data_IF_097552210457
#
_entry.id   IF_097552210457
#
_cell.length_a   1.000
_cell.length_b   1.000
_cell.length_c   1.000
_cell.angle_alpha   90.00
_cell.angle_beta   90.00
_cell.angle_gamma   90.00
#
_symmetry.space_group_name_H-M   'P 1'
#
loop_
_entity.id
_entity.type
_entity.pdbx_description
1 polymer ?
#
# COMPACT_ATOMS: atom_id res chain seq x y z
N UNK A 1 9.57 18.10 -30.44
CA UNK A 1 9.92 17.57 -28.95
C UNK A 1 8.92 16.32 -28.60
N UNK A 2 7.97 15.69 -29.80
CA UNK A 2 7.17 14.78 -29.47
C UNK A 2 7.52 13.85 -30.36
N UNK A 3 8.82 13.23 -30.65
CA UNK A 3 9.39 11.96 -32.02
C UNK A 3 10.54 11.78 -30.90
N UNK A 4 11.44 11.94 -29.69
CA UNK A 4 11.82 11.13 -29.21
C UNK A 4 11.77 10.34 -28.33
N UNK A 5 12.11 9.10 -28.93
CA UNK A 5 11.93 7.80 -27.92
C UNK A 5 12.40 8.04 -26.47
N UNK A 6 13.32 8.40 -26.14
CA UNK A 6 13.61 8.85 -24.66
C UNK A 6 12.54 9.31 -23.87
N UNK A 7 12.29 10.34 -24.53
CA UNK A 7 11.13 10.99 -24.11
C UNK A 7 9.78 10.71 -23.85
N UNK A 8 9.53 9.57 -24.41
CA UNK A 8 8.38 8.86 -24.28
C UNK A 8 8.50 7.85 -23.48
N UNK A 9 9.61 7.25 -22.92
CA UNK A 9 9.83 6.11 -22.55
C UNK A 9 9.92 6.82 -20.80
N UNK A 10 10.49 7.68 -20.69
CA UNK A 10 10.32 8.22 -19.19
C UNK A 10 9.20 8.85 -19.05
N UNK A 11 8.11 9.19 -20.21
CA UNK A 11 7.03 10.09 -19.49
C UNK A 11 6.17 8.20 -18.94
N UNK A 12 6.25 6.96 -19.70
CA UNK A 12 5.46 6.01 -19.42
C UNK A 12 6.40 5.58 -18.04
N UNK A 13 7.94 5.75 -17.70
CA UNK A 13 8.24 5.65 -16.28
C UNK A 13 7.20 6.28 -15.33
N UNK A 14 7.11 7.78 -15.50
CA UNK A 14 6.32 8.51 -14.25
C UNK A 14 5.14 8.50 -14.20
N UNK A 15 4.61 7.91 -15.23
CA UNK A 15 3.12 7.41 -15.42
C UNK A 15 3.01 6.04 -14.05
N UNK A 16 3.64 5.24 -14.72
CA UNK A 16 3.87 3.72 -13.80
C UNK A 16 4.79 4.28 -11.80
N UNK A 17 5.03 5.12 -12.38
CA UNK A 17 5.50 5.72 -10.28
C UNK A 17 4.73 6.14 -9.58
N UNK A 18 3.58 7.58 -10.31
CA UNK A 18 2.73 7.20 -10.07
C UNK A 18 1.32 6.96 -9.61
N UNK A 19 1.07 5.94 -10.01
CA UNK A 19 0.51 4.72 -9.92
C UNK A 19 0.98 3.57 -8.48
N UNK A 20 2.25 3.50 -8.58
CA UNK A 20 3.27 3.13 -7.69
C UNK A 20 2.83 4.27 -5.66
N UNK A 21 2.69 5.67 -6.27
CA UNK A 21 2.73 6.58 -5.01
C UNK A 21 1.72 6.21 -4.81
N UNK A 22 0.20 6.11 -5.47
CA UNK A 22 -0.84 5.16 -4.92
C UNK A 22 -0.98 4.25 -3.49
N UNK A 23 -0.18 2.85 -4.03
CA UNK A 23 0.02 2.20 -3.25
C UNK A 23 0.54 2.06 -1.82
N UNK A 24 1.12 3.07 -1.86
CA UNK A 24 2.19 2.98 -0.96
C UNK A 24 1.56 3.53 0.59
N UNK A 25 0.54 4.42 0.53
CA UNK A 25 -0.36 4.05 1.65
C UNK A 25 -0.96 3.25 2.41
N UNK A 26 -1.26 2.25 1.19
CA UNK A 26 -2.20 1.00 1.01
C UNK A 26 -0.92 0.11 2.14
N UNK A 27 0.04 -0.07 1.28
CA UNK A 27 1.18 -0.83 2.03
C UNK A 27 1.58 -0.10 3.62
N UNK A 28 1.89 1.16 3.99
CA UNK A 28 1.66 1.50 4.93
C UNK A 28 0.61 1.13 6.14
N UNK A 29 -0.62 1.35 6.02
CA UNK A 29 -1.70 1.25 6.87
C UNK A 29 -1.98 -1.02 6.85
N UNK A 30 -1.04 -1.56 6.33
CA UNK A 30 -0.91 -2.96 6.68
C UNK A 30 -0.13 -2.87 7.76
N UNK A 31 1.31 -1.84 7.59
CA UNK A 31 2.10 -2.28 8.25
C UNK A 31 1.70 -1.83 10.22
N UNK A 32 1.44 -0.58 9.69
CA UNK A 32 0.78 0.46 10.90
C UNK A 32 -0.35 -0.67 11.88
N UNK A 33 -1.11 -1.44 10.98
CA UNK A 33 -2.03 -2.29 11.49
C UNK A 33 -1.35 -3.90 12.07
N UNK A 34 -0.12 -4.06 12.11
CA UNK A 34 0.44 -5.09 12.45
C UNK A 34 1.18 -4.35 13.89
N UNK A 35 1.55 -3.39 13.37
CA UNK A 35 1.83 -2.93 14.60
C UNK A 35 1.79 -2.63 16.24
N UNK A 36 0.03 -2.18 15.50
CA UNK A 36 -1.03 -1.94 16.48
C UNK A 36 -1.88 -3.02 17.40
N UNK A 37 -0.84 -4.26 16.66
CA UNK A 37 -1.61 -5.65 17.17
C UNK A 37 -0.89 -6.28 17.97
N UNK A 38 0.41 -5.36 18.32
CA UNK A 38 1.85 -5.89 19.03
C UNK A 38 2.19 -6.64 18.49
N UNK A 39 2.38 -6.85 17.09
CA UNK A 39 3.10 -8.23 16.23
C UNK A 39 4.66 -7.52 15.25
N UNK A 40 5.15 -6.21 15.91
CA UNK A 40 6.15 -5.46 15.14
C UNK A 40 7.22 -6.56 14.23
N UNK A 41 7.34 -7.43 15.20
CA UNK A 41 8.59 -8.46 14.45
C UNK A 41 7.44 -9.25 13.49
N UNK A 42 6.85 -9.56 13.26
CA UNK A 42 5.86 -9.69 11.79
C UNK A 42 5.91 -8.43 10.90
N UNK A 43 5.83 -7.56 11.04
CA UNK A 43 5.80 -6.46 10.14
C UNK A 43 7.43 -6.16 9.91
N UNK A 44 8.21 -6.37 11.04
CA UNK A 44 9.58 -6.02 10.25
C UNK A 44 10.32 -7.24 9.50
N UNK A 45 9.67 -9.03 10.00
CA UNK A 45 9.87 -10.07 8.82
C UNK A 45 9.32 -9.88 7.27
N UNK A 46 8.26 -8.67 7.31
CA UNK A 46 7.33 -8.88 5.75
C UNK A 46 8.27 -7.63 5.47
N UNK A 47 8.43 -6.28 6.12
CA UNK A 47 9.46 -5.74 4.99
C UNK A 47 10.70 -5.78 4.74
N UNK A 48 11.56 -6.88 6.08
CA UNK A 48 12.66 -7.83 5.13
C UNK A 48 12.40 -8.28 3.54
N UNK A 49 11.68 -8.92 4.03
CA UNK A 49 11.22 -10.00 2.45
C UNK A 49 10.94 -9.08 1.48
N UNK A 50 10.21 -8.40 1.31
CA UNK A 50 9.84 -7.07 0.46
C UNK A 50 10.98 -6.13 -0.32
N UNK A 51 12.34 -5.88 0.63
CA UNK A 51 13.06 -5.29 0.27
C UNK A 51 14.24 -6.40 -0.64
N UNK A 52 14.15 -7.42 0.24
CA UNK A 52 15.24 -8.59 -0.52
C UNK A 52 14.62 -9.09 -2.28
N UNK A 53 13.54 -9.21 -2.02
CA UNK A 53 12.59 -9.56 -3.38
C UNK A 53 13.04 -8.51 -4.42
N UNK A 54 12.52 -7.51 -3.76
CA UNK A 54 12.63 -5.75 -4.63
C UNK A 54 14.37 -5.52 -5.02
N UNK A 55 14.99 -5.36 -4.15
CA UNK A 55 16.34 -5.62 -4.42
C UNK A 55 17.31 -6.96 -5.85
N UNK A 56 16.36 -8.03 -5.01
CA UNK A 56 16.90 -9.11 -6.41
C UNK A 56 15.90 -8.59 -7.90
N UNK A 57 14.98 -8.43 -8.11
CA UNK A 57 14.07 -8.09 -9.13
C UNK A 57 14.79 -6.95 -8.95
N UNK A 58 15.35 -5.71 -9.33
CA UNK A 58 15.76 -4.76 -9.65
C UNK A 58 16.97 -5.23 -10.32
N UNK A 59 17.72 -5.96 -9.85
CA UNK A 59 19.02 -6.44 -10.45
C UNK A 59 18.87 -7.06 -11.34
N UNK A 60 17.77 -8.23 -11.43
CA UNK A 60 17.50 -8.69 -12.53
C UNK A 60 17.33 -7.75 -13.61
N UNK A 61 16.18 -7.05 -13.87
CA UNK A 61 15.87 -6.12 -14.29
C UNK A 61 16.68 -5.34 -15.14
N UNK A 62 18.15 -5.01 -14.55
CA UNK A 62 18.76 -4.47 -15.07
C UNK A 62 20.09 -5.19 -15.59
N UNK A 63 20.58 -5.83 -15.17
CA UNK A 63 21.34 -6.73 -15.62
C UNK A 63 21.17 -8.18 -16.28
N UNK A 64 20.07 -8.74 -16.92
CA UNK A 64 19.34 -9.24 -17.34
C UNK A 64 18.93 -8.68 -18.57
N UNK A 65 17.87 -8.10 -18.27
CA UNK A 65 17.11 -7.10 -19.17
C UNK A 65 17.79 -5.55 -19.81
N UNK A 66 18.61 -4.63 -19.25
CA UNK A 66 18.89 -3.76 -19.85
C UNK A 66 17.77 -2.66 -19.35
N UNK A 67 16.58 -2.88 -18.93
CA UNK A 67 15.58 -1.94 -18.95
C UNK A 67 14.95 -1.46 -17.97
N UNK A 68 14.87 -0.18 -17.46
CA UNK A 68 14.68 0.58 -16.77
C UNK A 68 13.06 0.43 -16.44
N UNK A 69 12.25 0.26 -17.03
CA UNK A 69 10.73 -0.05 -17.72
C UNK A 69 10.29 -1.08 -16.77
N UNK A 70 11.32 -2.19 -16.82
CA UNK A 70 11.05 -3.60 -15.62
C UNK A 70 11.24 -2.84 -14.69
N UNK A 71 12.41 -2.08 -13.75
CA UNK A 71 12.49 -1.97 -12.55
C UNK A 71 11.55 -0.83 -12.18
N UNK A 72 10.93 -0.29 -13.28
CA UNK A 72 9.63 0.38 -12.37
C UNK A 72 8.17 -0.79 -12.05
N UNK A 73 8.02 -1.19 -13.04
CA UNK A 73 7.09 -2.73 -13.06
C UNK A 73 7.37 -3.48 -11.86
N UNK A 74 8.62 -4.39 -11.81
CA UNK A 74 9.05 -4.66 -10.71
C UNK A 74 8.53 -3.99 -9.44
N UNK A 75 8.84 -2.84 -8.83
CA UNK A 75 8.49 -2.15 -7.91
C UNK A 75 7.15 -2.20 -7.13
N UNK A 76 6.13 -2.48 -8.72
CA UNK A 76 4.92 -2.29 -8.64
C UNK A 76 4.31 -3.33 -8.03
N UNK A 77 4.93 -4.64 -8.61
CA UNK A 77 4.16 -5.84 -8.24
C UNK A 77 4.94 -6.33 -7.01
N UNK A 78 6.05 -6.09 -6.41
CA UNK A 78 6.04 -6.32 -5.34
C UNK A 78 5.65 -5.69 -4.22
N UNK A 79 5.35 -4.26 -4.19
CA UNK A 79 4.18 -3.51 -3.69
C UNK A 79 2.57 -3.74 -3.46
N UNK A 80 2.79 -4.63 -4.43
CA UNK A 80 1.04 -5.06 -4.48
C UNK A 80 1.28 -6.63 -3.44
N UNK A 81 2.27 -7.41 -3.85
CA UNK A 81 2.80 -8.33 -3.21
C UNK A 81 2.86 -8.38 -1.85
N UNK A 82 3.50 -7.30 -1.05
CA UNK A 82 3.51 -6.25 0.34
C UNK A 82 2.54 -6.62 0.48
N UNK A 83 0.99 -5.59 0.05
CA UNK A 83 -0.15 -5.25 0.44
C UNK A 83 -0.47 -6.72 0.71
N UNK A 84 -0.76 -7.54 -0.23
CA UNK A 84 -1.20 -8.54 -0.18
C UNK A 84 -0.51 -9.98 1.22
N UNK A 85 0.32 -10.25 1.12
CA UNK A 85 1.31 -10.36 2.94
C UNK A 85 0.93 -9.82 3.96
N UNK A 86 0.65 -8.11 3.43
CA UNK A 86 0.31 -7.37 5.45
C UNK A 86 -0.80 -7.75 5.58
N UNK A 87 -2.01 -8.08 4.14
CA UNK A 87 -3.65 -8.29 4.90
C UNK A 87 -3.32 -9.87 4.89
N UNK A 88 -2.97 -10.65 4.71
CA UNK A 88 -3.07 -12.42 5.04
C UNK A 88 -2.50 -12.55 6.19
N UNK A 89 -0.74 -11.74 6.95
CA UNK A 89 -0.99 -11.59 8.26
C UNK A 89 -1.77 -10.83 9.37
N UNK A 90 -2.56 -9.64 8.77
CA UNK A 90 -3.41 -8.92 9.27
C UNK A 90 -5.01 -9.80 9.73
N UNK A 91 -4.99 -10.47 8.51
CA UNK A 91 -6.38 -11.17 8.46
C UNK A 91 -6.03 -12.58 9.08
N UNK A 92 -5.16 -13.21 9.84
CA UNK A 92 -4.64 -14.36 10.20
C UNK A 92 -4.58 -14.27 11.86
N UNK A 93 -3.90 -12.90 12.36
CA UNK A 93 -4.29 -12.89 13.68
C UNK A 93 -5.53 -11.80 14.50
N UNK A 94 -6.20 -11.20 13.70
CA UNK A 94 -7.08 -10.41 13.90
C UNK A 94 -8.98 -11.13 13.68
N UNK A 95 -8.61 -12.37 12.54
CA UNK A 95 -10.03 -12.65 11.76
C UNK A 95 -11.04 -11.65 11.32
N UNK A 96 -10.06 -10.57 10.63
CA UNK A 96 -10.72 -9.47 10.09
C UNK A 96 -11.61 -9.60 8.98
N UNK A 97 -12.98 -9.72 8.77
CA UNK A 97 -13.97 -10.02 7.66
C UNK A 97 -13.26 -8.71 6.64
N UNK A 98 -13.27 -8.35 4.80
CA UNK A 98 -13.10 -7.21 4.51
C UNK A 98 -13.70 -6.65 4.53
N UNK A 99 -15.42 -6.79 4.66
CA UNK A 99 -16.53 -6.13 4.85
C UNK A 99 -16.58 -5.11 6.36
N UNK A 100 -15.66 -5.74 7.45
CA UNK A 100 -15.55 -4.55 8.84
C UNK A 100 -14.59 -3.55 8.20
N UNK A 101 -13.90 -3.99 7.48
CA UNK A 101 -12.42 -2.73 7.53
C UNK A 101 -13.50 -1.33 6.51
N UNK A 102 -14.00 -2.13 5.35
CA UNK A 102 -14.57 -0.97 4.20
C UNK A 102 -15.84 -0.17 5.13
N UNK A 103 -16.68 -0.95 6.11
CA UNK A 103 -17.60 -0.31 7.13
C UNK A 103 -17.15 0.39 7.90
N UNK A 104 -16.35 0.38 8.32
CA UNK A 104 -15.88 1.25 9.54
C UNK A 104 -14.91 2.57 8.54
N UNK A 105 -14.27 2.27 7.82
CA UNK A 105 -13.36 3.26 6.77
C UNK A 105 -14.79 4.53 6.49
N UNK A 106 -16.28 3.69 6.22
CA UNK A 106 -17.32 4.35 5.13
C UNK A 106 -17.79 5.27 6.87
N UNK A 107 -17.95 4.60 8.06
CA UNK A 107 -18.72 5.52 9.06
C UNK A 107 -17.69 6.23 9.99
N UNK A 108 -16.15 6.13 9.74
CA UNK A 108 -15.40 6.90 10.28
C UNK A 108 -15.75 8.67 9.02
N UNK A 109 -15.64 8.14 7.97
CA UNK A 109 -16.00 9.18 6.86
C UNK A 109 -17.28 9.77 6.85
N UNK A 110 -18.33 9.21 7.47
CA UNK A 110 -19.58 9.78 7.92
C UNK A 110 -19.39 10.46 8.80
N UNK A 111 -18.53 10.55 10.06
CA UNK A 111 -18.44 11.00 11.58
C UNK A 111 -18.10 12.37 11.65
N UNK A 112 -16.55 12.23 10.14
CA UNK A 112 -16.07 13.41 10.20
C UNK A 112 -17.03 14.62 9.61
N UNK A 113 -17.47 14.07 8.08
CA UNK A 113 -18.49 15.11 7.75
C UNK A 113 -19.70 15.40 8.65
N UNK A 114 -20.32 14.84 9.23
CA UNK A 114 -21.17 15.01 10.44
C UNK A 114 -20.72 15.89 11.66
N UNK A 115 -19.34 15.77 11.72
CA UNK A 115 -19.07 16.96 12.79
C UNK A 115 -18.74 18.08 12.26
N UNK A 116 -17.95 17.93 10.81
CA UNK A 116 -17.72 19.11 10.21
C UNK A 116 -18.98 19.70 10.09
N UNK A 117 -19.76 19.30 9.17
CA UNK A 117 -21.31 19.98 8.55
C UNK A 117 -22.02 20.44 10.10
N UNK A 118 -21.23 20.30 11.25
CA UNK A 118 -21.99 20.92 12.70
C UNK A 118 -23.26 20.28 13.17
N UNK A 119 -23.78 19.40 13.13
CA UNK A 119 -24.73 18.49 13.74
C UNK A 119 -24.14 17.55 14.47
N UNK A 120 -23.98 18.52 16.02
CA UNK A 120 -24.00 17.55 17.26
C UNK A 120 -25.13 16.88 17.27
N UNK A 121 -24.63 15.16 16.87
CA UNK A 121 -25.29 13.98 17.59
C UNK A 121 -24.68 13.64 18.40
N UNK A 122 -25.13 13.95 20.16
CA UNK A 122 -25.32 13.61 21.27
C UNK A 122 -25.01 12.05 21.47
N UNK A 123 -23.50 11.38 21.36
CA UNK A 123 -23.23 10.42 21.55
C UNK A 123 -23.79 9.90 23.23
N UNK A 124 -24.92 9.19 23.08
CA UNK A 124 -25.08 8.42 24.92
C UNK A 124 -24.02 7.65 25.39
N UNK A 125 -23.89 8.29 26.54
CA UNK A 125 -22.56 7.45 27.12
C UNK A 125 -23.05 6.47 28.13
N UNK A 126 -23.27 5.28 28.03
CA UNK A 126 -23.53 3.94 28.62
C UNK A 126 -22.99 4.22 29.67
N UNK A 127 -23.44 4.91 31.09
CA UNK A 127 -22.78 4.17 32.33
C UNK A 127 -22.67 2.32 32.23
#
# INVERSE_FOLDING_TARGET
LQNNPDANQAITIVRIFSLYGLLLPLDRMTGIGLDSINKPGVNALKVLIMVLVNIAGDLIAIFVFNSLLLVAISSILFTIMGIWLGMYFLNKELHLRYRDIFSAGVQFYKSILNKVSGNRLMVPVSR
#
